data_IF_080286656834
#
_entry.id   IF_080286656834
#
_cell.length_a   1.000
_cell.length_b   1.000
_cell.length_c   1.000
_cell.angle_alpha   90.00
_cell.angle_beta   90.00
_cell.angle_gamma   90.00
#
_symmetry.space_group_name_H-M   'P 1'
#
loop_
_entity.id
_entity.type
_entity.pdbx_description
1 polymer ?
#
# COMPACT_ATOMS: atom_id res chain seq x y z
N UNK A 1 -6.46 -60.09 39.96
CA UNK A 1 -6.95 -60.22 38.54
C UNK A 1 -7.85 -58.77 38.87
N UNK A 2 -8.45 -58.73 37.53
CA UNK A 2 -7.72 -57.91 36.20
C UNK A 2 -7.97 -56.34 36.25
N UNK A 3 -7.17 -55.40 35.90
CA UNK A 3 -7.34 -54.27 35.80
C UNK A 3 -7.92 -53.99 34.64
N UNK A 4 -9.09 -53.24 34.27
CA UNK A 4 -9.33 -52.39 33.10
C UNK A 4 -9.27 -51.01 32.90
N UNK A 5 -8.45 -51.03 31.59
CA UNK A 5 -7.50 -50.04 31.10
C UNK A 5 -8.84 -48.77 31.06
N UNK A 6 -8.86 -47.47 31.14
CA UNK A 6 -9.41 -46.83 30.30
C UNK A 6 -8.28 -45.15 30.24
N UNK A 7 -7.73 -44.75 29.08
CA UNK A 7 -6.53 -43.38 29.07
C UNK A 7 -7.65 -42.39 28.78
N UNK A 8 -7.80 -41.55 28.93
CA UNK A 8 -8.02 -40.22 28.72
C UNK A 8 -6.65 -39.23 28.37
N UNK A 9 -5.71 -39.38 27.32
CA UNK A 9 -5.02 -38.03 26.72
C UNK A 9 -5.96 -36.91 26.48
N UNK A 10 -4.76 -35.62 27.55
CA UNK A 10 -5.22 -34.53 27.04
C UNK A 10 -4.30 -33.91 26.79
N UNK A 11 -3.61 -33.65 25.68
CA UNK A 11 -2.37 -33.35 25.43
C UNK A 11 -3.61 -31.77 24.76
N UNK A 12 -2.66 -30.98 25.57
CA UNK A 12 -3.22 -29.45 25.23
C UNK A 12 -2.55 -29.40 24.33
N UNK A 13 -2.82 -28.54 22.85
CA UNK A 13 -2.54 -28.12 22.20
C UNK A 13 -2.35 -26.51 22.29
N UNK A 14 -1.18 -26.30 23.08
CA UNK A 14 -0.87 -24.56 22.68
C UNK A 14 -1.35 -24.42 21.39
N UNK A 15 -1.84 -23.69 20.30
CA UNK A 15 -1.46 -23.15 19.66
C UNK A 15 -1.20 -21.60 19.84
N UNK A 16 -0.09 -21.52 20.37
CA UNK A 16 0.04 -19.94 20.81
C UNK A 16 1.06 -19.28 19.58
N UNK A 17 0.47 -18.38 18.73
CA UNK A 17 1.84 -17.91 17.64
C UNK A 17 0.65 -18.01 16.09
N UNK A 18 -0.09 -18.01 16.13
CA UNK A 18 -0.81 -17.46 14.29
C UNK A 18 -1.27 -16.30 15.13
N UNK A 19 -0.96 -15.10 15.58
CA UNK A 19 -1.55 -14.02 15.41
C UNK A 19 -1.48 -13.43 14.05
N UNK A 20 -1.50 -14.06 12.57
CA UNK A 20 -1.80 -13.32 11.56
C UNK A 20 -3.58 -12.65 11.70
N UNK A 21 -3.41 -11.51 12.48
CA UNK A 21 -4.36 -10.91 11.82
C UNK A 21 -5.17 -10.83 10.85
N UNK A 22 -5.70 -11.47 9.99
CA UNK A 22 -6.21 -11.26 9.06
C UNK A 22 -7.34 -10.05 9.18
N UNK A 23 -6.70 -9.10 9.15
CA UNK A 23 -7.63 -7.77 8.80
C UNK A 23 -8.31 -7.83 8.08
N UNK A 24 -9.67 -8.54 7.99
CA UNK A 24 -10.82 -8.34 7.38
C UNK A 24 -11.03 -7.11 6.38
N UNK A 25 -10.50 -7.90 4.84
CA UNK A 25 -10.47 -6.53 4.18
C UNK A 25 -12.44 -6.03 3.98
N UNK A 26 -11.94 -4.68 4.21
CA UNK A 26 -13.31 -3.70 3.59
C UNK A 26 -13.23 -3.95 2.47
N UNK A 27 -14.42 -4.03 1.87
CA UNK A 27 -14.91 -3.38 0.77
C UNK A 27 -14.10 -2.67 0.15
N UNK A 28 -13.41 -2.80 -0.64
CA UNK A 28 -12.97 -1.46 -1.82
C UNK A 28 -10.64 -1.81 -0.88
N UNK A 29 -10.72 -2.27 -0.39
CA UNK A 29 -9.19 -2.68 -0.20
C UNK A 29 -8.67 -3.89 -0.77
N UNK A 30 -7.33 -2.81 -1.38
CA UNK A 30 -6.64 -4.09 -2.02
C UNK A 30 -5.56 -3.84 -1.18
N UNK A 31 -4.75 -5.88 -1.19
CA UNK A 31 -3.40 -5.76 -0.37
C UNK A 31 -2.75 -4.76 -1.33
N UNK A 32 -1.34 -4.42 -0.10
CA UNK A 32 -0.57 -3.37 -1.19
C UNK A 32 0.34 -4.43 -2.79
N UNK A 33 0.55 -5.37 -1.97
CA UNK A 33 1.44 -6.37 -3.23
C UNK A 33 0.45 -6.51 -4.70
N UNK A 34 -0.94 -6.69 -4.02
CA UNK A 34 -2.09 -6.97 -5.36
C UNK A 34 -1.97 -5.08 -6.35
N UNK A 35 -2.03 -4.41 -5.74
CA UNK A 35 -2.38 -3.13 -6.02
C UNK A 35 -0.80 -2.37 -6.30
N UNK A 36 0.81 -2.76 -5.79
CA UNK A 36 1.32 -2.79 -6.15
C UNK A 36 1.54 -3.72 -7.67
N UNK A 37 0.83 -5.04 -8.17
CA UNK A 37 1.23 -5.83 -8.77
C UNK A 37 0.53 -5.21 -10.26
N UNK A 38 -0.70 -4.54 -9.89
CA UNK A 38 -2.01 -3.96 -10.92
C UNK A 38 -1.40 -2.98 -11.36
N UNK A 39 -0.52 -2.25 -10.48
CA UNK A 39 0.11 -1.07 -10.94
C UNK A 39 1.47 -1.06 -11.84
N UNK A 40 2.34 -2.00 -11.95
CA UNK A 40 3.22 -2.72 -12.31
C UNK A 40 2.54 -3.19 -14.17
N UNK A 41 1.95 -4.10 -14.16
CA UNK A 41 1.19 -4.50 -15.54
C UNK A 41 0.12 -3.31 -15.69
N UNK A 42 -0.19 -2.41 -15.20
CA UNK A 42 -1.18 -1.12 -16.03
C UNK A 42 0.25 -0.21 -16.46
N UNK A 43 0.74 0.12 -16.02
CA UNK A 43 2.06 0.89 -15.93
C UNK A 43 2.34 0.62 -17.37
N UNK A 44 3.49 -0.89 -17.27
CA UNK A 44 3.79 -1.47 -18.83
C UNK A 44 3.15 -1.06 -19.93
N UNK A 45 1.63 -1.89 -20.11
CA UNK A 45 0.76 -1.75 -21.01
C UNK A 45 0.87 -0.34 -21.98
N UNK A 46 1.33 0.78 -20.62
CA UNK A 46 0.78 2.27 -21.35
C UNK A 46 2.89 2.78 -21.71
N UNK A 47 3.79 1.66 -21.83
CA UNK A 47 5.08 2.30 -21.43
C UNK A 47 5.90 2.67 -20.82
N UNK A 48 5.00 2.95 -19.42
CA UNK A 48 5.45 3.39 -18.24
C UNK A 48 6.29 2.57 -16.82
N UNK A 49 6.51 2.59 -16.04
CA UNK A 49 6.30 1.86 -14.62
C UNK A 49 5.48 2.38 -13.41
N UNK A 50 5.69 1.41 -12.69
CA UNK A 50 5.19 1.45 -11.23
C UNK A 50 6.12 1.92 -10.10
N UNK A 51 6.20 2.90 -9.43
CA UNK A 51 7.06 3.21 -8.34
C UNK A 51 6.31 2.58 -6.99
N UNK A 52 6.88 2.52 -5.84
CA UNK A 52 6.64 2.81 -4.61
C UNK A 52 7.34 3.29 -3.80
N UNK A 53 6.95 4.22 -3.01
CA UNK A 53 7.35 4.86 -2.02
C UNK A 53 6.76 4.75 -0.43
N UNK A 54 7.42 4.38 0.80
CA UNK A 54 7.19 3.91 2.15
C UNK A 54 7.98 4.77 3.23
N UNK A 55 7.16 5.02 4.04
CA UNK A 55 7.90 5.66 5.38
C UNK A 55 7.92 7.15 4.86
N UNK A 56 8.97 7.85 5.64
CA UNK A 56 9.28 9.13 5.49
C UNK A 56 9.41 9.80 4.13
N UNK A 57 10.08 9.14 2.90
CA UNK A 57 9.86 9.16 1.90
C UNK A 57 8.51 9.36 1.02
N UNK A 58 7.56 8.40 1.39
CA UNK A 58 5.98 8.96 1.22
C UNK A 58 5.14 9.83 1.90
N UNK A 59 5.90 10.38 3.54
CA UNK A 59 4.97 11.21 4.03
C UNK A 59 5.76 12.50 2.86
N UNK A 60 6.49 12.73 2.72
CA UNK A 60 7.53 14.01 2.06
C UNK A 60 6.77 13.97 0.69
N UNK A 61 6.58 12.72 -0.24
CA UNK A 61 5.71 13.22 -1.12
C UNK A 61 4.16 13.68 -0.85
N UNK A 62 4.11 12.57 -0.16
CA UNK A 62 2.07 13.74 0.91
C UNK A 62 2.31 14.93 0.79
N UNK A 63 2.92 15.25 1.82
CA UNK A 63 3.37 16.48 2.24
C UNK A 63 3.08 17.75 1.20
N UNK A 64 4.12 17.48 0.32
CA UNK A 64 4.27 18.19 -1.06
C UNK A 64 3.11 18.00 -1.81
N UNK A 65 1.99 17.02 -1.98
CA UNK A 65 0.89 17.65 -2.65
C UNK A 65 -0.20 18.58 -1.47
N UNK A 66 -0.15 17.90 -0.84
CA UNK A 66 -0.80 19.31 0.17
C UNK A 66 -0.69 20.20 0.57
N UNK A 67 0.60 20.64 0.13
CA UNK A 67 1.18 21.86 0.46
C UNK A 67 1.13 22.69 -0.49
N UNK A 68 1.87 21.67 -1.96
CA UNK A 68 2.34 22.56 -3.04
C UNK A 68 1.16 22.33 -4.18
N UNK A 69 0.56 21.43 -4.10
CA UNK A 69 -0.44 21.36 -5.43
C UNK A 69 -1.78 21.62 -4.68
N UNK A 70 -2.35 21.44 -3.31
CA UNK A 70 -3.24 21.95 -2.77
C UNK A 70 -4.79 20.35 -3.04
N UNK A 71 -4.15 19.01 -3.02
CA UNK A 71 -4.97 18.28 -2.86
C UNK A 71 -4.52 17.78 -1.28
N UNK A 72 -5.68 18.18 -0.47
CA UNK A 72 -5.78 17.41 0.61
C UNK A 72 -6.18 16.53 0.88
N UNK A 73 -5.22 15.53 0.42
CA UNK A 73 -5.02 14.02 0.90
C UNK A 73 -4.72 13.98 2.21
N UNK A 74 -5.78 14.23 3.19
CA UNK A 74 -5.45 14.19 4.88
C UNK A 74 -4.68 12.87 5.09
N UNK A 75 -3.64 13.47 5.61
CA UNK A 75 -2.03 12.79 6.29
C UNK A 75 -1.71 11.21 6.28
N UNK A 76 -2.42 10.27 5.33
CA UNK A 76 -2.92 8.79 6.34
C UNK A 76 -2.26 7.43 5.39
N UNK A 77 -1.11 7.84 4.63
CA UNK A 77 -0.58 6.91 3.73
C UNK A 77 0.73 6.51 4.29
N UNK A 78 0.78 5.51 4.93
CA UNK A 78 2.17 4.67 5.38
C UNK A 78 3.10 4.46 4.03
N UNK A 79 2.59 4.52 3.09
CA UNK A 79 3.22 4.54 1.47
C UNK A 79 2.43 4.83 0.36
N UNK A 80 3.01 5.12 -0.58
CA UNK A 80 2.21 5.41 -1.35
C UNK A 80 2.86 4.41 -3.05
N UNK A 81 2.06 3.99 -4.34
CA UNK A 81 1.84 3.48 -5.33
C UNK A 81 1.96 4.42 -6.22
N UNK A 82 2.85 4.59 -7.14
CA UNK A 82 2.48 5.38 -8.07
C UNK A 82 2.86 4.98 -9.71
N UNK A 83 1.56 4.58 -10.37
CA UNK A 83 1.74 4.04 -11.66
C UNK A 83 1.91 4.88 -12.63
N UNK A 84 2.65 5.36 -13.30
CA UNK A 84 3.02 6.24 -14.31
C UNK A 84 2.66 5.77 -16.22
N UNK A 85 1.54 6.74 -16.51
CA UNK A 85 1.32 6.51 -17.89
C UNK A 85 1.69 7.12 -18.60
N UNK A 86 2.41 7.39 -19.71
CA UNK A 86 3.51 8.14 -20.66
C UNK A 86 2.16 8.07 -21.52
N UNK A 87 1.71 7.20 -22.15
CA UNK A 87 0.59 6.88 -23.45
C UNK A 87 -0.61 7.23 -23.13
N UNK A 88 -0.75 7.78 -22.01
CA UNK A 88 -2.35 8.13 -21.34
C UNK A 88 -1.85 9.57 -21.12
N UNK A 89 -0.99 10.07 -20.70
CA UNK A 89 -0.48 11.65 -20.06
C UNK A 89 -0.99 11.91 -18.33
N UNK A 90 -0.69 11.14 -17.91
CA UNK A 90 -1.01 10.97 -16.14
C UNK A 90 -0.39 9.94 -15.48
N UNK A 91 -0.06 10.10 -13.95
CA UNK A 91 0.66 9.23 -13.20
C UNK A 91 -1.02 9.23 -12.38
N UNK A 92 -1.14 7.75 -12.00
CA UNK A 92 -2.14 7.65 -10.81
C UNK A 92 -1.38 6.76 -9.69
N UNK A 93 -1.72 7.73 -8.94
CA UNK A 93 -0.87 7.58 -7.23
C UNK A 93 -2.13 6.83 -5.90
N UNK A 94 -1.79 5.80 -5.77
CA UNK A 94 -2.50 4.96 -4.58
C UNK A 94 -1.54 5.33 -3.54
N UNK A 95 -2.71 5.82 -2.46
CA UNK A 95 -1.99 5.54 -1.19
C UNK A 95 -2.56 4.13 -0.15
N UNK A 96 -1.42 3.87 0.63
CA UNK A 96 -1.26 2.74 1.05
C UNK A 96 -1.65 3.41 2.64
N UNK A 97 -2.62 2.87 3.48
CA UNK A 97 -3.29 3.14 4.62
C UNK A 97 -3.36 1.69 5.56
N UNK A 98 -3.38 1.59 6.55
CA UNK A 98 -3.43 0.05 7.35
C UNK A 98 -3.01 -1.06 6.78
N UNK A 99 -2.06 -1.35 5.52
CA UNK A 99 -1.39 -1.88 5.03
C UNK A 99 -2.71 -2.36 3.70
N UNK A 100 -3.34 -1.53 3.06
CA UNK A 100 -4.30 -1.82 2.22
C UNK A 100 -4.21 -0.30 1.52
N UNK A 101 -5.02 -0.56 0.64
CA UNK A 101 -5.13 0.69 -1.21
C UNK A 101 -6.92 0.48 -0.94
N UNK A 102 -7.24 1.85 -0.64
CA UNK A 102 -8.66 2.30 -1.55
C UNK A 102 -8.12 2.47 -3.01
N UNK A 103 -8.97 1.73 -3.77
CA UNK A 103 -8.47 1.77 -5.50
C UNK A 103 -10.16 3.22 -5.56
N UNK A 104 -10.97 3.51 -4.83
CA UNK A 104 -11.79 5.18 -5.44
C UNK A 104 -11.15 6.13 -5.09
N UNK A 105 -9.91 5.99 -3.85
CA UNK A 105 -9.18 7.14 -3.45
C UNK A 105 -7.77 7.68 -4.75
N UNK A 106 -7.83 6.56 -5.63
CA UNK A 106 -6.96 6.80 -7.10
C UNK A 106 -6.55 8.45 -6.95
N UNK A 107 -6.00 9.10 -6.75
CA UNK A 107 -4.99 10.65 -7.31
C UNK A 107 -4.75 10.35 -8.48
N UNK A 108 -5.10 11.52 -9.38
CA UNK A 108 -4.43 11.27 -10.91
C UNK A 108 -3.78 12.91 -10.73
N UNK A 109 -2.33 12.51 -11.33
CA UNK A 109 -1.50 13.54 -11.30
C UNK A 109 -1.19 13.91 -12.78
N UNK A 110 -0.50 14.88 -12.85
CA UNK A 110 0.15 15.53 -14.30
C UNK A 110 1.51 15.19 -13.80
N UNK A 111 2.41 14.15 -14.60
CA UNK A 111 3.48 13.53 -14.87
C UNK A 111 4.81 14.71 -14.18
N UNK A 112 4.73 15.98 -14.75
CA UNK A 112 5.48 16.94 -13.87
C UNK A 112 5.20 17.06 -12.42
N UNK A 113 3.75 16.94 -11.86
CA UNK A 113 3.88 17.03 -10.67
C UNK A 113 4.32 15.90 -9.44
N UNK A 114 3.93 14.67 -10.36
CA UNK A 114 4.41 13.37 -9.66
C UNK A 114 5.89 13.61 -9.36
N UNK A 115 6.66 14.28 -10.58
CA UNK A 115 8.33 14.17 -10.53
C UNK A 115 9.19 15.52 -9.58
N UNK A 116 8.26 16.08 -9.13
CA UNK A 116 8.33 17.36 -8.63
C UNK A 116 8.34 16.56 -7.22
N UNK A 117 6.95 16.03 -6.92
CA UNK A 117 6.81 15.50 -5.38
C UNK A 117 7.76 14.12 -5.40
N UNK A 118 7.93 13.33 -6.26
CA UNK A 118 8.95 11.98 -6.31
C UNK A 118 10.29 13.17 -5.83
N UNK A 119 11.04 14.08 -6.33
CA UNK A 119 12.38 15.06 -5.83
C UNK A 119 12.63 14.91 -4.43
N UNK A 120 10.91 15.76 -4.15
CA UNK A 120 10.88 16.08 -2.67
C UNK A 120 10.62 15.05 -1.58
N UNK A 121 10.32 13.86 -1.81
CA UNK A 121 10.18 12.82 -1.16
C UNK A 121 11.69 11.96 -1.28
N UNK A 122 12.82 12.52 -1.85
CA UNK A 122 13.79 11.88 -2.07
C UNK A 122 15.25 13.17 -1.78
N UNK A 123 14.73 14.20 -1.28
CA UNK A 123 15.60 15.03 -0.86
C UNK A 123 14.68 16.09 -0.13
N UNK A 124 15.06 16.29 1.58
CA UNK A 124 14.42 16.46 2.38
C UNK A 124 14.93 18.44 2.89
N UNK A 125 15.92 18.28 1.80
CA UNK A 125 15.95 20.11 1.63
C UNK A 125 14.95 21.34 0.90
N UNK A 126 14.07 20.12 0.00
CA UNK A 126 13.32 20.75 -0.92
C UNK A 126 12.08 20.85 -0.60
#
# INVERSE_FOLDING_TARGET
MKSLVFATALAVVSIVGAAQTAKAAAPGCVSTTDAQRRAEIGSQRYGGMALRLDGEDAERFLDYLNNKVGHHTEYWGEGVIIGRYPALGYDAVAIVEDGCVDEQKLIRLNPATTDLAYQAARNPTY
#
